data_IF_323528979237
#
_entry.id   IF_323528979237
#
_cell.length_a   1.000
_cell.length_b   1.000
_cell.length_c   1.000
_cell.angle_alpha   90.00
_cell.angle_beta   90.00
_cell.angle_gamma   90.00
#
_symmetry.space_group_name_H-M   'P 1'
#
loop_
_entity.id
_entity.type
_entity.pdbx_description
1 polymer ?
#
# COMPACT_ATOMS: atom_id res chain seq x y z
N UNK A 1 0.93 -20.91 16.48
CA UNK A 1 1.75 -20.53 15.73
C UNK A 1 1.16 -20.50 13.89
N UNK A 2 1.16 -18.83 13.48
CA UNK A 2 0.57 -18.73 12.38
C UNK A 2 1.49 -18.65 11.03
N UNK A 3 1.10 -20.26 10.45
CA UNK A 3 2.72 -20.39 9.36
C UNK A 3 2.09 -19.57 8.01
N UNK A 4 3.01 -19.22 7.12
CA UNK A 4 3.20 -18.70 5.88
C UNK A 4 2.34 -19.85 4.69
N UNK A 5 2.04 -21.17 4.97
CA UNK A 5 1.68 -22.47 4.49
C UNK A 5 -0.07 -21.72 4.80
N UNK A 6 -0.28 -21.32 5.46
CA UNK A 6 -1.42 -21.37 6.12
C UNK A 6 -2.60 -20.08 5.46
N UNK A 7 -1.65 -19.09 5.56
CA UNK A 7 -1.61 -17.86 4.97
C UNK A 7 -1.88 -17.92 3.09
N UNK A 8 -0.97 -18.88 2.83
CA UNK A 8 -1.40 -19.20 1.05
C UNK A 8 -2.62 -19.93 1.06
N UNK A 9 -2.51 -21.25 1.75
CA UNK A 9 -3.68 -22.44 1.62
C UNK A 9 -4.87 -21.44 1.70
N UNK A 10 -5.36 -20.59 2.77
CA UNK A 10 -6.48 -20.02 2.97
C UNK A 10 -6.92 -18.80 1.94
N UNK A 11 -6.06 -18.73 0.56
CA UNK A 11 -5.88 -17.80 -0.20
C UNK A 11 -6.45 -18.82 -1.17
N UNK A 12 -5.99 -19.94 -1.20
CA UNK A 12 -6.60 -21.06 -2.29
C UNK A 12 -5.22 -21.38 -3.28
N UNK A 13 -4.10 -21.48 -2.73
CA UNK A 13 -3.12 -22.25 -3.13
C UNK A 13 -3.79 -23.70 -2.94
N UNK A 14 -3.57 -24.50 -4.11
CA UNK A 14 -3.75 -26.17 -3.93
C UNK A 14 -2.45 -26.69 -3.12
N UNK A 15 -2.97 -27.68 -2.32
CA UNK A 15 -1.87 -29.05 -0.92
C UNK A 15 -0.96 -29.62 -1.82
N UNK A 16 -1.32 -29.89 -3.19
CA UNK A 16 -0.92 -30.98 -3.76
C UNK A 16 -0.22 -30.80 -4.84
N UNK A 17 0.03 -29.34 -5.01
CA UNK A 17 1.14 -28.27 -6.14
C UNK A 17 2.86 -28.64 -5.66
N UNK A 18 2.95 -28.56 -6.88
CA UNK A 18 4.90 -28.69 -5.76
C UNK A 18 5.65 -27.40 -5.71
N UNK A 19 5.75 -26.96 -4.53
CA UNK A 19 5.91 -25.43 -4.48
C UNK A 19 7.02 -25.09 -3.76
N UNK A 20 8.06 -24.61 -4.05
CA UNK A 20 9.43 -24.15 -3.56
C UNK A 20 9.07 -22.24 -2.39
N UNK A 21 9.50 -22.55 -1.97
CA UNK A 21 9.35 -21.35 -1.00
C UNK A 21 11.14 -20.52 -1.80
N UNK A 22 11.46 -19.29 -1.82
CA UNK A 22 12.60 -19.05 -2.44
C UNK A 22 12.37 -17.31 -1.42
N UNK A 23 14.05 -17.59 -0.96
CA UNK A 23 14.84 -16.23 -0.28
C UNK A 23 16.14 -15.41 -0.57
N UNK A 24 15.47 -14.57 -1.32
CA UNK A 24 16.38 -13.53 -2.11
C UNK A 24 16.95 -12.99 -1.27
N UNK A 25 18.11 -13.36 -1.13
CA UNK A 25 19.34 -12.56 -0.13
C UNK A 25 20.80 -12.52 -0.94
N UNK A 26 21.33 -11.36 -1.39
CA UNK A 26 22.57 -11.32 -2.39
C UNK A 26 23.91 -10.19 -1.20
N UNK A 27 24.52 -10.69 -1.26
CA UNK A 27 25.58 -9.40 -0.62
C UNK A 27 26.18 -8.93 -1.65
N UNK A 28 26.26 -9.27 -2.68
CA UNK A 28 26.85 -8.58 -4.07
C UNK A 28 25.95 -7.26 -4.54
N UNK A 29 24.53 -7.66 -4.19
CA UNK A 29 23.64 -6.29 -5.01
C UNK A 29 22.50 -6.35 -3.84
N UNK A 30 21.88 -5.03 -3.87
CA UNK A 30 20.74 -4.82 -2.74
C UNK A 30 19.30 -5.15 -3.83
N UNK A 31 19.40 -6.68 -3.56
CA UNK A 31 17.71 -6.80 -3.90
C UNK A 31 17.07 -6.91 -3.73
N UNK A 32 16.59 -6.03 -2.37
CA UNK A 32 15.65 -4.74 -1.71
C UNK A 32 15.31 -3.62 -3.06
N UNK A 33 16.46 -2.74 -3.55
CA UNK A 33 16.94 -1.86 -4.16
C UNK A 33 16.03 -2.28 -5.51
N UNK A 34 16.94 -3.52 -6.04
CA UNK A 34 16.48 -3.56 -7.34
C UNK A 34 14.86 -4.85 -7.72
N UNK A 35 14.17 -4.77 -6.41
CA UNK A 35 12.76 -5.24 -6.61
C UNK A 35 11.93 -3.60 -6.34
N UNK A 36 11.93 -3.11 -5.42
CA UNK A 36 11.44 -1.80 -5.34
C UNK A 36 11.64 -0.37 -6.70
N UNK A 37 12.55 -0.65 -7.42
CA UNK A 37 12.64 0.45 -7.93
C UNK A 37 13.23 -0.03 -9.53
N UNK A 38 13.38 -1.16 -9.72
CA UNK A 38 13.98 -1.57 -11.12
C UNK A 38 13.00 -3.87 -11.37
N UNK A 39 11.73 -3.28 -11.17
CA UNK A 39 10.76 -4.87 -11.17
C UNK A 39 11.38 -6.14 -12.00
N UNK A 40 11.48 -5.17 -13.63
CA UNK A 40 11.99 -6.00 -14.42
C UNK A 40 12.79 -7.25 -14.34
N UNK A 41 14.13 -6.15 -13.89
CA UNK A 41 15.64 -6.99 -13.58
C UNK A 41 15.46 -7.72 -12.83
N UNK A 42 14.66 -7.29 -11.33
CA UNK A 42 14.44 -8.23 -10.67
C UNK A 42 13.80 -9.69 -10.81
N UNK A 43 12.72 -9.56 -12.09
CA UNK A 43 12.37 -10.52 -12.21
C UNK A 43 12.93 -11.76 -13.39
N UNK A 44 14.03 -10.76 -14.03
CA UNK A 44 14.82 -11.34 -15.04
C UNK A 44 16.11 -12.00 -13.63
N UNK A 45 16.26 -11.46 -12.50
CA UNK A 45 17.49 -12.26 -11.69
C UNK A 45 16.97 -13.40 -10.95
N UNK A 46 15.09 -13.35 -10.81
CA UNK A 46 14.95 -14.47 -10.10
C UNK A 46 14.41 -15.62 -10.96
N UNK A 47 14.21 -15.64 -12.35
CA UNK A 47 13.68 -16.43 -13.60
C UNK A 47 15.70 -17.17 -13.85
N UNK A 48 16.38 -16.50 -13.52
CA UNK A 48 17.85 -17.09 -14.08
C UNK A 48 18.82 -17.90 -12.90
N UNK A 49 19.06 -18.82 -13.40
CA UNK A 49 19.66 -20.18 -12.06
C UNK A 49 20.60 -20.92 -12.60
N UNK A 50 21.55 -20.72 -11.88
CA UNK A 50 22.79 -21.79 -11.95
C UNK A 50 23.00 -23.32 -11.98
N UNK A 51 21.79 -23.51 -11.57
CA UNK A 51 21.74 -25.13 -11.37
C UNK A 51 20.10 -25.16 -11.15
N UNK A 52 19.63 -26.05 -11.73
CA UNK A 52 18.57 -26.77 -12.04
C UNK A 52 17.01 -26.91 -10.57
N UNK A 53 17.18 -25.72 -10.36
CA UNK A 53 16.80 -25.32 -8.49
C UNK A 53 15.10 -25.71 -8.76
N UNK A 54 14.36 -25.21 -9.93
CA UNK A 54 12.69 -25.30 -10.20
C UNK A 54 12.94 -26.27 -11.26
N UNK A 55 13.40 -27.51 -11.10
CA UNK A 55 13.07 -28.75 -12.06
C UNK A 55 11.35 -29.25 -11.25
N UNK A 56 11.01 -29.50 -11.99
CA UNK A 56 9.05 -29.99 -11.72
C UNK A 56 8.76 -29.45 -10.44
N UNK A 57 8.55 -28.26 -10.22
CA UNK A 57 8.21 -26.96 -9.55
C UNK A 57 7.24 -26.08 -10.30
N UNK A 58 5.79 -26.07 -9.81
CA UNK A 58 4.69 -25.68 -10.50
C UNK A 58 4.67 -23.97 -10.42
N UNK A 59 4.87 -24.28 -8.33
CA UNK A 59 5.00 -22.46 -8.36
C UNK A 59 6.27 -22.58 -7.66
N UNK A 60 6.84 -21.23 -7.18
CA UNK A 60 7.42 -20.34 -6.40
C UNK A 60 6.84 -19.91 -5.65
N UNK A 61 7.06 -19.18 -4.29
CA UNK A 61 6.77 -18.43 -3.23
C UNK A 61 7.88 -17.32 -2.63
N UNK A 62 7.84 -16.20 -3.38
CA UNK A 62 8.82 -15.36 -3.58
C UNK A 62 9.12 -14.19 -2.06
N UNK A 63 10.04 -14.62 -1.44
CA UNK A 63 10.66 -13.35 -0.53
C UNK A 63 11.74 -12.80 -0.74
N UNK A 64 11.77 -11.28 0.13
CA UNK A 64 13.76 -10.73 0.17
C UNK A 64 14.17 -11.25 1.31
N UNK A 65 15.16 -11.36 1.43
CA UNK A 65 15.85 -11.68 2.79
C UNK A 65 16.09 -10.13 3.43
N UNK A 66 15.92 -10.34 4.31
CA UNK A 66 15.71 -9.02 5.82
C UNK A 66 17.03 -9.25 6.36
N UNK A 67 16.97 -8.52 7.61
CA UNK A 67 17.80 -8.73 8.95
C UNK A 67 18.47 -10.06 9.25
N UNK A 68 19.31 -10.69 9.59
CA UNK A 68 19.72 -12.03 10.02
C UNK A 68 18.84 -13.05 9.06
N UNK A 69 17.80 -13.72 9.68
CA UNK A 69 17.02 -15.00 9.33
C UNK A 69 15.60 -14.30 8.64
N UNK A 70 15.02 -13.07 8.89
CA UNK A 70 14.00 -12.49 8.61
C UNK A 70 13.84 -12.73 6.73
N UNK A 71 12.72 -12.74 6.05
CA UNK A 71 12.12 -12.92 5.12
C UNK A 71 11.01 -12.33 4.88
N UNK A 72 10.81 -11.17 3.78
CA UNK A 72 9.08 -10.61 3.07
C UNK A 72 9.10 -11.12 1.94
N UNK A 73 7.69 -11.34 2.66
CA UNK A 73 6.88 -11.90 1.63
C UNK A 73 6.47 -10.88 0.35
N UNK A 74 6.97 -11.50 -1.58
CA UNK A 74 6.51 -10.43 -2.05
C UNK A 74 6.08 -11.21 -3.45
N UNK A 75 5.70 -12.14 -3.58
CA UNK A 75 5.04 -13.12 -4.80
C UNK A 75 4.27 -14.00 -4.68
N UNK A 76 3.49 -14.24 -5.20
CA UNK A 76 3.58 -16.11 -6.17
C UNK A 76 3.81 -16.38 -7.50
N UNK A 77 4.67 -17.23 -7.53
CA UNK A 77 4.55 -17.35 -9.25
C UNK A 77 4.74 -18.32 -9.98
N UNK A 78 3.63 -18.77 -11.00
CA UNK A 78 3.61 -20.08 -11.61
C UNK A 78 5.15 -20.23 -12.67
N UNK A 79 5.20 -21.16 -12.53
CA UNK A 79 6.70 -21.94 -13.53
C UNK A 79 5.53 -22.43 -14.82
N UNK A 80 5.96 -22.13 -16.08
CA UNK A 80 5.10 -22.17 -17.51
C UNK A 80 6.15 -22.69 -18.08
N UNK A 81 7.72 -22.67 -18.05
CA UNK A 81 8.54 -22.95 -18.91
C UNK A 81 9.84 -23.28 -17.95
N UNK A 82 10.53 -24.08 -18.54
CA UNK A 82 12.10 -24.42 -18.32
C UNK A 82 12.94 -24.54 -19.42
N UNK A 83 13.94 -24.10 -19.45
CA UNK A 83 15.31 -23.62 -20.13
C UNK A 83 16.18 -23.66 -19.66
N UNK A 84 17.12 -25.00 -20.49
CA UNK A 84 18.20 -25.20 -19.85
C UNK A 84 19.11 -24.38 -21.42
N UNK A 85 20.35 -22.93 -21.09
CA UNK A 85 20.52 -22.58 -22.07
C UNK A 85 21.99 -22.64 -21.82
N UNK A 86 22.75 -23.16 -20.86
CA UNK A 86 24.09 -23.80 -21.13
C UNK A 86 24.09 -24.64 -19.69
N UNK A 87 25.59 -24.92 -19.52
CA UNK A 87 25.57 -26.20 -18.51
C UNK A 87 25.37 -25.72 -17.05
N UNK A 88 25.81 -24.69 -16.79
CA UNK A 88 25.48 -23.74 -15.82
C UNK A 88 24.48 -22.52 -15.87
N UNK A 89 23.09 -22.65 -16.75
CA UNK A 89 22.46 -21.80 -16.85
C UNK A 89 20.87 -21.92 -16.98
N UNK A 90 20.30 -22.21 -16.33
CA UNK A 90 18.59 -22.46 -15.98
C UNK A 90 18.21 -21.22 -16.69
N UNK A 91 16.73 -20.94 -17.01
CA UNK A 91 16.11 -20.02 -17.00
C UNK A 91 14.25 -20.50 -16.98
N UNK A 92 14.09 -20.04 -16.39
CA UNK A 92 12.11 -20.23 -16.06
C UNK A 92 11.46 -18.72 -16.50
N UNK A 93 10.23 -19.64 -17.48
CA UNK A 93 9.31 -18.52 -17.92
C UNK A 93 8.39 -18.42 -16.37
N UNK A 94 8.19 -17.47 -16.25
CA UNK A 94 7.15 -17.58 -14.66
C UNK A 94 5.59 -16.25 -14.94
N UNK A 95 4.87 -16.74 -14.67
CA UNK A 95 3.52 -15.49 -14.25
C UNK A 95 3.43 -15.23 -12.86
N UNK A 96 3.42 -14.14 -12.61
CA UNK A 96 2.93 -13.78 -10.98
C UNK A 96 1.68 -14.01 -10.85
N UNK A 97 1.15 -14.83 -10.07
CA UNK A 97 -0.21 -15.32 -9.66
C UNK A 97 -0.72 -13.62 -8.66
N UNK A 98 -1.56 -12.80 -9.85
CA UNK A 98 -2.24 -11.81 -9.50
C UNK A 98 -3.66 -11.84 -8.62
N UNK A 99 -3.83 -10.64 -7.73
CA UNK A 99 -4.87 -10.65 -7.07
C UNK A 99 -4.88 -11.48 -5.76
N UNK A 100 -4.66 -12.84 -5.83
CA UNK A 100 -4.94 -13.88 -4.73
C UNK A 100 -4.33 -13.79 -3.10
N UNK A 101 -2.86 -12.97 -3.76
CA UNK A 101 -2.13 -12.88 -2.38
C UNK A 101 -1.46 -11.55 -2.43
N UNK A 102 -2.22 -10.63 -2.64
CA UNK A 102 -1.73 -8.92 -3.03
C UNK A 102 -1.52 -8.39 -1.26
N UNK A 103 -2.83 -8.89 -0.48
CA UNK A 103 -3.27 -8.59 0.83
C UNK A 103 -1.87 -8.78 1.97
N UNK A 104 -1.12 -9.94 1.09
CA UNK A 104 0.43 -10.34 2.26
C UNK A 104 1.42 -9.32 1.61
N UNK A 105 1.45 -9.44 -0.13
CA UNK A 105 2.30 -8.63 -0.55
C UNK A 105 3.34 -8.05 0.28
N UNK A 106 4.16 -8.34 0.64
CA UNK A 106 5.53 -6.84 0.81
C UNK A 106 4.73 -6.77 2.71
N UNK A 107 3.71 -7.33 3.08
CA UNK A 107 3.36 -6.98 4.77
C UNK A 107 3.69 -8.41 5.52
N UNK A 108 3.57 -9.76 5.06
CA UNK A 108 3.93 -11.04 5.62
C UNK A 108 5.81 -10.60 5.75
N UNK A 109 5.88 -11.01 6.48
CA UNK A 109 7.47 -11.13 7.26
C UNK A 109 7.90 -12.66 7.93
N UNK A 110 8.26 -13.46 7.58
CA UNK A 110 8.37 -14.64 8.04
C UNK A 110 9.71 -14.75 8.77
N UNK A 111 10.26 -15.46 9.55
CA UNK A 111 11.09 -16.30 10.14
C UNK A 111 11.90 -17.82 9.55
N UNK A 112 13.10 -17.09 8.63
CA UNK A 112 13.42 -18.52 7.82
C UNK A 112 14.28 -19.59 8.27
N UNK A 113 13.89 -20.38 8.16
CA UNK A 113 14.14 -21.61 9.30
C UNK A 113 15.53 -22.19 9.34
N UNK A 114 16.18 -22.00 7.43
CA UNK A 114 17.11 -22.18 7.07
C UNK A 114 17.90 -21.58 6.65
N UNK A 115 18.90 -20.83 7.14
CA UNK A 115 19.62 -19.52 6.49
C UNK A 115 20.60 -19.99 5.58
N UNK A 116 20.92 -21.15 5.57
CA UNK A 116 22.26 -21.72 4.85
C UNK A 116 21.18 -21.76 2.88
N UNK A 117 20.15 -22.70 3.03
CA UNK A 117 19.28 -22.96 2.06
C UNK A 117 18.71 -21.79 1.56
N UNK A 118 18.64 -21.22 0.40
CA UNK A 118 17.89 -20.37 0.09
C UNK A 118 16.47 -20.58 -0.73
N UNK A 119 16.44 -21.46 -0.92
CA UNK A 119 14.98 -22.12 -1.54
C UNK A 119 15.05 -23.69 -0.75
N UNK A 120 13.80 -24.00 -0.28
CA UNK A 120 13.13 -25.05 0.63
C UNK A 120 11.74 -25.40 0.00
N UNK A 121 11.12 -26.46 0.43
CA UNK A 121 9.77 -27.42 -0.74
C UNK A 121 9.14 -26.69 0.59
N UNK A 122 7.91 -26.10 0.22
CA UNK A 122 6.48 -25.76 1.04
C UNK A 122 6.22 -26.54 2.63
N UNK A 123 6.68 -27.13 1.85
CA UNK A 123 6.06 -28.63 3.55
C UNK A 123 7.30 -27.84 4.71
N UNK A 124 8.39 -27.24 4.37
CA UNK A 124 9.13 -26.31 5.51
C UNK A 124 7.97 -25.26 6.13
N UNK A 125 7.55 -25.53 7.02
CA UNK A 125 6.75 -24.55 7.74
C UNK A 125 8.08 -23.39 8.09
N UNK A 126 7.19 -22.12 7.72
CA UNK A 126 7.58 -20.80 7.83
C UNK A 126 6.68 -20.45 8.99
N UNK A 127 7.36 -19.51 9.89
CA UNK A 127 6.75 -18.90 11.18
C UNK A 127 6.55 -17.63 10.61
N UNK A 128 4.71 -17.05 10.62
CA UNK A 128 4.95 -15.78 10.73
C UNK A 128 5.55 -14.80 11.80
N UNK A 129 6.00 -14.17 11.63
CA UNK A 129 6.58 -13.16 12.53
C UNK A 129 6.06 -11.63 12.64
N UNK A 130 5.69 -11.18 11.97
CA UNK A 130 4.93 -9.63 11.22
C UNK A 130 4.52 -10.00 10.29
N UNK A 131 2.82 -9.68 10.08
CA UNK A 131 2.43 -8.78 8.92
C UNK A 131 2.04 -7.17 9.15
N UNK A 132 2.62 -6.40 8.73
CA UNK A 132 2.46 -4.96 8.11
C UNK A 132 1.89 -4.75 7.49
N UNK A 133 1.37 -3.24 7.14
CA UNK A 133 1.02 -2.64 6.13
C UNK A 133 1.43 -2.70 5.06
N UNK A 134 1.47 -2.95 3.93
CA UNK A 134 2.18 -2.92 2.76
C UNK A 134 3.28 -1.96 1.86
N UNK A 135 3.53 -2.22 0.86
CA UNK A 135 4.61 -0.85 0.59
C UNK A 135 3.84 -0.38 -0.84
N UNK A 136 2.23 -0.35 -0.95
CA UNK A 136 1.80 0.89 -1.57
C UNK A 136 1.37 2.00 -0.66
N UNK A 137 1.34 1.71 0.55
CA UNK A 137 1.66 1.86 1.85
C UNK A 137 2.81 3.70 1.77
N UNK A 138 1.78 4.65 1.52
CA UNK A 138 3.16 5.93 1.73
C UNK A 138 2.55 6.08 3.54
N UNK A 139 4.01 5.75 3.74
CA UNK A 139 4.23 5.92 5.37
C UNK A 139 4.06 7.62 5.85
N UNK A 140 3.06 7.43 7.15
CA UNK A 140 2.81 8.99 7.54
C UNK A 140 4.35 9.62 7.99
N UNK A 141 4.83 10.37 7.17
CA UNK A 141 6.17 11.26 7.52
C UNK A 141 5.90 12.66 8.28
N UNK A 142 5.25 13.52 8.13
CA UNK A 142 5.00 15.32 9.12
C UNK A 142 3.92 15.66 8.45
N UNK A 143 2.66 15.93 9.09
CA UNK A 143 1.41 16.68 8.93
C UNK A 143 1.76 17.39 7.27
N UNK A 144 2.86 17.98 7.35
CA UNK A 144 2.91 19.29 6.03
C UNK A 144 3.14 18.33 4.79
N UNK A 145 4.13 17.32 4.83
CA UNK A 145 5.19 16.86 4.00
C UNK A 145 4.38 15.89 3.34
N UNK A 146 3.17 15.68 2.87
CA UNK A 146 2.18 14.80 2.70
C UNK A 146 1.38 15.49 0.96
N UNK A 147 0.88 14.53 0.45
CA UNK A 147 -0.28 15.33 -0.53
C UNK A 147 -0.52 13.75 -0.73
N UNK A 148 -1.89 13.40 -0.44
CA UNK A 148 -2.91 12.25 -1.08
C UNK A 148 -3.29 11.97 -1.99
N UNK A 149 -3.48 11.17 -3.30
CA UNK A 149 -4.66 11.55 -3.93
C UNK A 149 -5.69 10.41 -3.27
N UNK A 150 -7.05 10.50 -3.91
CA UNK A 150 -8.23 10.01 -3.26
C UNK A 150 -8.33 8.29 -3.24
N UNK A 151 -7.27 7.94 -4.10
CA UNK A 151 -6.99 6.40 -4.30
C UNK A 151 -6.07 5.89 -3.27
N UNK A 152 -5.05 6.56 -2.50
CA UNK A 152 -3.69 6.08 -1.57
C UNK A 152 -5.00 6.70 -0.33
N UNK A 153 -5.48 7.93 -0.04
CA UNK A 153 -6.31 8.27 1.11
C UNK A 153 -7.58 7.03 1.31
N UNK A 154 -7.77 6.32 0.19
CA UNK A 154 -9.08 5.38 0.11
C UNK A 154 -8.66 3.92 0.96
N UNK A 155 -7.01 3.62 0.11
CA UNK A 155 -6.02 2.98 0.52
C UNK A 155 -6.18 2.19 2.02
N UNK A 156 -5.58 3.98 2.66
CA UNK A 156 -5.07 4.12 3.93
C UNK A 156 -6.32 3.95 5.08
N UNK A 157 -7.56 5.00 4.69
CA UNK A 157 -8.40 4.40 5.29
C UNK A 157 -9.76 2.97 5.88
N UNK A 158 -9.56 2.15 4.40
CA UNK A 158 -10.18 0.96 4.16
C UNK A 158 -9.30 -0.26 4.86
N UNK A 159 -7.96 -0.10 4.52
CA UNK A 159 -7.20 -0.95 5.20
C UNK A 159 -6.55 -0.57 6.86
N UNK A 160 -7.30 1.08 7.55
CA UNK A 160 -7.06 1.30 8.67
C UNK A 160 -5.34 1.16 9.17
N UNK A 161 -4.51 1.87 8.10
CA UNK A 161 -3.42 1.83 8.40
C UNK A 161 -2.82 2.80 9.93
N UNK A 162 -2.15 2.15 10.39
CA UNK A 162 -2.37 2.46 12.19
C UNK A 162 -1.73 3.98 12.38
N UNK A 163 -0.73 4.24 11.70
CA UNK A 163 0.03 5.28 11.57
C UNK A 163 -0.44 6.49 11.60
N UNK A 164 -1.53 6.57 9.81
CA UNK A 164 -2.25 7.08 9.47
C UNK A 164 -3.48 7.82 10.54
N UNK A 165 -3.70 6.18 10.99
CA UNK A 165 -4.70 5.99 11.94
C UNK A 165 -4.85 7.31 13.06
N UNK A 166 -3.47 6.72 13.84
CA UNK A 166 -3.15 7.34 15.13
C UNK A 166 -3.23 8.79 14.95
N UNK A 167 -1.81 9.22 14.02
CA UNK A 167 -1.88 10.57 14.25
C UNK A 167 -3.06 11.36 13.62
N UNK A 168 -4.01 11.28 12.52
CA UNK A 168 -4.59 11.83 12.07
C UNK A 168 -6.00 11.79 13.15
N UNK A 169 -6.24 10.72 14.50
CA UNK A 169 -7.94 10.69 14.69
C UNK A 169 -7.03 11.74 16.04
N UNK A 170 -5.81 12.08 16.55
CA UNK A 170 -6.01 13.09 17.16
C UNK A 170 -5.68 14.19 16.91
N UNK A 171 -5.65 14.66 15.49
CA UNK A 171 -5.62 16.06 15.27
C UNK A 171 -6.60 16.59 14.35
N UNK A 172 -7.20 17.45 15.31
CA UNK A 172 -8.08 18.69 14.83
C UNK A 172 -7.12 19.82 13.18
N UNK A 173 -7.76 20.28 12.35
CA UNK A 173 -6.88 20.66 10.90
C UNK A 173 -8.00 21.65 10.35
N UNK A 174 -7.33 22.41 9.74
CA UNK A 174 -7.98 22.82 8.36
C UNK A 174 -6.80 22.07 6.84
N UNK A 175 -7.93 21.44 6.34
CA UNK A 175 -7.01 20.40 5.42
C UNK A 175 -7.66 21.54 3.84
N UNK A 176 -7.03 21.01 2.68
CA UNK A 176 -6.94 21.16 1.39
C UNK A 176 -7.30 19.92 0.51
N UNK A 177 -8.41 20.33 -0.47
CA UNK A 177 -8.91 18.91 -1.34
C UNK A 177 -8.65 19.73 -2.68
N UNK A 178 -7.67 20.09 -3.27
CA UNK A 178 -7.06 20.29 -5.00
C UNK A 178 -8.03 19.17 -5.61
N UNK A 179 -9.03 19.61 -7.06
CA UNK A 179 -9.41 19.00 -8.17
C UNK A 179 -8.21 18.69 -9.26
N UNK A 180 -7.53 17.93 -9.55
CA UNK A 180 -6.59 17.82 -10.28
C UNK A 180 -7.32 18.13 -11.83
N UNK A 181 -8.61 17.85 -12.53
CA UNK A 181 -9.24 18.34 -13.23
C UNK A 181 -9.39 19.53 -13.56
N UNK A 182 -9.70 20.13 -12.58
CA UNK A 182 -10.41 21.64 -12.66
C UNK A 182 -9.61 22.48 -12.57
N UNK A 183 -8.46 22.39 -11.99
CA UNK A 183 -7.89 23.24 -10.76
C UNK A 183 -8.65 23.91 -9.62
N UNK A 184 -9.63 23.55 -9.25
CA UNK A 184 -10.75 24.13 -7.92
C UNK A 184 -10.20 23.53 -6.91
N UNK A 185 -10.29 24.57 -5.87
CA UNK A 185 -9.78 24.04 -4.72
C UNK A 185 -10.95 24.04 -3.71
N UNK A 186 -11.22 22.95 -2.38
CA UNK A 186 -12.12 22.95 -1.54
C UNK A 186 -11.18 23.17 -0.54
N UNK A 187 -11.68 24.26 0.67
CA UNK A 187 -11.29 24.45 2.15
C UNK A 187 -12.35 23.81 3.13
N UNK A 188 -11.90 23.16 4.30
CA UNK A 188 -12.39 21.82 4.93
C UNK A 188 -11.74 22.45 6.25
N UNK A 189 -12.22 22.11 7.50
CA UNK A 189 -11.83 21.58 8.64
C UNK A 189 -12.66 20.53 9.23
N UNK A 190 -11.43 19.95 10.40
CA UNK A 190 -11.68 19.07 11.23
C UNK A 190 -11.80 19.37 12.26
N UNK A 191 -12.70 19.10 13.31
CA UNK A 191 -12.94 19.96 14.84
C UNK A 191 -13.78 18.33 15.27
N UNK A 192 -14.22 17.88 14.96
CA UNK A 192 -14.88 16.66 15.62
C UNK A 192 -13.95 15.70 16.17
N UNK A 193 -14.66 14.58 16.90
CA UNK A 193 -13.69 13.85 18.32
C UNK A 193 -12.90 13.09 17.65
N UNK A 194 -13.00 12.34 16.25
CA UNK A 194 -12.28 11.64 15.30
C UNK A 194 -11.24 12.04 14.75
N UNK A 195 -10.91 14.00 14.74
CA UNK A 195 -10.41 14.88 14.23
C UNK A 195 -10.08 14.45 12.85
N UNK A 196 -9.22 14.75 11.89
CA UNK A 196 -9.20 14.68 10.45
C UNK A 196 -9.33 13.35 9.91
N UNK A 197 -9.01 12.20 10.59
CA UNK A 197 -9.10 11.08 10.48
C UNK A 197 -10.54 10.76 10.11
N UNK A 198 -11.39 11.26 11.01
CA UNK A 198 -13.19 11.12 10.57
C UNK A 198 -13.69 11.66 10.03
N UNK A 199 -13.21 13.16 9.41
CA UNK A 199 -13.72 13.80 8.40
C UNK A 199 -13.29 12.96 6.92
N UNK A 200 -11.81 12.88 6.60
CA UNK A 200 -11.16 12.47 5.24
C UNK A 200 -12.11 10.83 5.33
N UNK A 201 -12.20 10.04 6.05
CA UNK A 201 -12.83 8.62 6.20
C UNK A 201 -14.47 8.96 6.06
N UNK A 202 -15.17 9.98 6.10
CA UNK A 202 -16.57 10.42 5.22
C UNK A 202 -16.38 10.48 3.79
N UNK A 203 -15.71 11.32 3.67
CA UNK A 203 -15.14 11.31 2.08
C UNK A 203 -14.72 10.23 1.58
N UNK A 204 -14.14 9.42 2.05
CA UNK A 204 -13.93 8.10 1.31
C UNK A 204 -15.01 6.98 1.58
N UNK A 205 -15.85 6.89 2.59
CA UNK A 205 -17.10 6.36 2.59
C UNK A 205 -18.21 6.75 1.50
N UNK A 206 -18.41 8.25 1.15
CA UNK A 206 -19.06 8.72 -0.11
C UNK A 206 -18.93 9.06 -1.04
N UNK A 207 -17.34 8.09 -1.21
CA UNK A 207 -16.73 8.52 -2.63
C UNK A 207 -16.13 9.62 -2.92
N UNK A 208 -15.95 10.12 -2.49
CA UNK A 208 -15.43 11.48 -2.42
C UNK A 208 -15.99 12.55 -2.21
N UNK A 209 -16.77 12.65 -1.78
CA UNK A 209 -18.35 13.98 -1.73
C UNK A 209 -18.06 14.46 -0.36
N UNK A 210 -18.07 13.38 0.91
CA UNK A 210 -18.28 13.84 2.65
C UNK A 210 -19.66 14.51 3.15
N UNK A 211 -20.31 14.31 2.43
CA UNK A 211 -21.66 15.06 2.70
C UNK A 211 -21.65 16.37 2.16
N UNK A 212 -20.80 16.64 1.26
CA UNK A 212 -20.46 18.27 1.23
C UNK A 212 -21.41 18.69 -0.18
N UNK A 213 -22.22 19.92 -0.65
CA UNK A 213 -23.31 19.61 -1.25
C UNK A 213 -23.02 19.97 -2.88
N UNK A 214 -21.36 20.50 -2.95
CA UNK A 214 -21.00 21.13 -4.11
C UNK A 214 -20.02 19.70 -4.85
N UNK A 215 -19.19 19.48 -3.79
CA UNK A 215 -18.55 18.05 -4.61
C UNK A 215 -19.46 16.67 -4.64
N UNK A 216 -20.91 16.72 -4.07
CA UNK A 216 -22.35 15.48 -4.37
C UNK A 216 -22.58 16.22 -6.09
N UNK A 217 -22.81 17.62 -6.09
CA UNK A 217 -23.38 18.08 -7.52
C UNK A 217 -22.10 17.79 -8.63
N UNK A 218 -20.82 18.06 -8.26
CA UNK A 218 -19.71 17.06 -9.38
C UNK A 218 -19.85 15.53 -9.04
N UNK A 219 -20.26 14.70 -7.94
CA UNK A 219 -19.87 13.40 -7.85
C UNK A 219 -21.55 12.39 -9.06
N UNK A 220 -22.91 13.59 -9.35
CA UNK A 220 -23.79 12.93 -9.07
C UNK A 220 -23.66 13.70 -10.85
N UNK A 221 -23.03 14.25 -11.24
CA UNK A 221 -22.49 14.26 -12.88
C UNK A 221 -21.47 12.98 -13.14
N UNK A 222 -20.83 13.26 -12.55
CA UNK A 222 -19.26 12.03 -12.87
C UNK A 222 -18.95 10.89 -11.88
N UNK A 223 -19.94 10.17 -11.51
CA UNK A 223 -19.62 9.38 -10.75
C UNK A 223 -18.01 9.03 -10.31
N UNK A 224 -17.09 8.98 -11.22
CA UNK A 224 -15.58 8.85 -11.24
C UNK A 224 -14.71 10.00 -10.57
N UNK A 225 -15.61 11.16 -10.60
CA UNK A 225 -14.68 12.64 -10.00
C UNK A 225 -13.75 12.42 -9.19
N UNK A 226 -14.37 12.02 -7.97
CA UNK A 226 -13.52 12.24 -6.88
C UNK A 226 -12.36 11.55 -7.10
N UNK A 227 -11.90 10.32 -7.83
CA UNK A 227 -10.55 9.85 -8.53
C UNK A 227 -9.56 11.13 -8.88
N UNK A 228 -9.88 12.41 -9.21
CA UNK A 228 -8.89 13.44 -9.73
C UNK A 228 -9.05 14.66 -8.23
N UNK A 229 -9.56 14.00 -6.95
CA UNK A 229 -9.16 14.67 -5.71
C UNK A 229 -7.85 14.31 -4.78
N UNK A 230 -6.72 15.69 -4.59
CA UNK A 230 -5.82 15.37 -3.65
C UNK A 230 -6.18 16.11 -2.13
N UNK A 231 -5.56 15.28 -1.33
CA UNK A 231 -5.71 15.71 0.01
C UNK A 231 -4.44 16.03 0.32
N UNK A 232 -4.89 17.55 1.82
CA UNK A 232 -3.33 17.97 2.11
C UNK A 232 -4.08 18.66 3.03
N UNK A 233 -3.34 18.76 4.13
CA UNK A 233 -2.93 19.68 5.76
C UNK A 233 -2.69 20.98 5.48
N UNK A 234 -3.60 22.39 5.81
CA UNK A 234 -2.67 23.37 5.88
C UNK A 234 -2.88 24.06 6.86
N UNK A 235 -3.33 23.58 8.19
CA UNK A 235 -3.19 24.26 9.48
C UNK A 235 -3.16 23.10 10.66
N UNK A 236 -2.33 22.59 11.74
CA UNK A 236 -3.29 22.32 12.83
C UNK A 236 -3.77 23.13 13.68
N UNK A 237 -4.64 22.39 14.29
CA UNK A 237 -5.68 22.77 15.33
C UNK A 237 -5.38 22.21 16.90
N UNK A 238 -5.16 23.82 17.54
CA UNK A 238 -5.06 22.86 19.35
C UNK A 238 -6.49 21.61 19.24
N UNK A 239 -6.07 20.66 19.97
CA UNK A 239 -7.28 19.80 20.53
C UNK A 239 -8.65 20.30 20.94
N UNK A 240 -8.28 21.22 21.92
CA UNK A 240 -9.23 22.39 22.73
C UNK A 240 -9.87 23.41 22.33
N UNK A 241 -9.81 23.26 20.78
CA UNK A 241 -10.08 24.34 19.61
C UNK A 241 -11.87 24.48 19.87
N UNK A 242 -12.91 25.28 19.83
CA UNK A 242 -14.11 25.35 19.44
C UNK A 242 -14.56 25.02 18.00
N UNK A 243 -16.26 24.51 17.98
CA UNK A 243 -16.05 24.50 16.62
C UNK A 243 -16.55 25.48 15.47
N UNK A 244 -16.53 26.69 16.37
CA UNK A 244 -16.44 28.47 15.93
C UNK A 244 -15.33 28.87 15.51
N UNK A 245 -14.31 28.36 16.84
CA UNK A 245 -12.70 28.98 15.88
C UNK A 245 -12.41 28.31 15.05
N UNK A 246 -12.52 27.00 14.67
CA UNK A 246 -11.91 25.88 13.77
C UNK A 246 -13.05 26.45 12.14
N UNK A 247 -14.19 26.88 12.34
CA UNK A 247 -14.76 27.39 11.46
C UNK A 247 -14.07 29.20 11.08
N UNK A 248 -14.06 29.62 11.85
CA UNK A 248 -13.14 31.06 11.63
C UNK A 248 -11.99 31.08 10.99
N UNK A 249 -11.36 30.14 11.37
CA UNK A 249 -9.76 29.27 10.26
C UNK A 249 -10.17 28.96 9.26
N UNK A 250 -11.11 28.34 9.36
CA UNK A 250 -11.85 27.53 7.65
C UNK A 250 -11.73 28.68 6.94
N UNK A 251 -12.79 29.71 7.26
CA UNK A 251 -13.37 30.85 6.53
C UNK A 251 -11.84 32.22 5.72
N UNK A 252 -10.89 31.80 6.75
CA UNK A 252 -10.11 32.61 6.79
C UNK A 252 -8.84 31.95 5.63
N UNK A 253 -8.73 31.00 5.81
CA UNK A 253 -8.15 29.95 4.17
C UNK A 253 -9.27 29.87 3.15
N UNK A 254 -10.44 30.31 3.28
CA UNK A 254 -11.72 30.31 2.05
C UNK A 254 -10.86 31.63 1.32
N UNK A 255 -10.92 32.46 2.29
CA UNK A 255 -11.07 33.96 1.76
C UNK A 255 -9.29 33.92 1.14
N UNK A 256 -8.26 33.71 2.17
CA UNK A 256 -6.79 33.58 1.52
C UNK A 256 -6.87 32.80 -0.13
N UNK A 257 -7.16 31.57 -0.18
CA UNK A 257 -7.21 30.87 -1.16
C UNK A 257 -8.79 31.17 -2.39
N UNK A 258 -9.50 32.04 -2.23
CA UNK A 258 -10.68 32.00 -2.91
C UNK A 258 -11.40 31.68 -3.07
N UNK A 259 -11.52 30.13 -2.49
CA UNK A 259 -12.53 29.32 -2.71
C UNK A 259 -13.77 29.03 -2.86
N UNK A 260 -14.41 30.35 -2.32
CA UNK A 260 -15.90 30.34 -1.96
C UNK A 260 -16.43 31.51 -3.19
N UNK A 261 -15.32 31.84 -4.22
CA UNK A 261 -15.62 32.65 -5.42
C UNK A 261 -15.12 31.97 -6.72
N UNK A 262 -14.15 31.07 -6.66
CA UNK A 262 -13.33 29.97 -7.54
C UNK A 262 -13.24 28.85 -7.52
N UNK A 263 -13.54 28.24 -6.06
CA UNK A 263 -13.63 27.11 -5.64
C UNK A 263 -14.98 26.27 -5.69
N UNK A 264 -14.87 25.09 -4.71
CA UNK A 264 -15.54 24.31 -4.63
C UNK A 264 -16.49 24.46 -3.37
N UNK A 265 -16.02 25.94 -2.52
CA UNK A 265 -16.64 26.21 -1.17
C UNK A 265 -18.13 27.05 -1.86
N UNK A 266 -18.96 26.93 -0.92
CA UNK A 266 -20.13 27.40 -1.38
C UNK A 266 -21.08 28.00 0.19
N UNK A 267 -20.41 28.42 0.90
CA UNK A 267 -20.81 28.35 1.99
C UNK A 267 -19.80 29.87 2.80
#
# INVERSE_FOLDING_TARGET
MITIQELLYNRGLEKNVKVKLVRHKDGRQNLYHLYKNHRSEFLAYQSSQSKDVFKDVDYIVSFIGEEGVFARFIGVYQITYRQKFAEDCFHYEMIEVPEQYDDLRERVIIKWSNAISWHQWIKNEMEVIEIKPGLHYKQFTDYFDFILSFSELKEIVTNQYSDWKKVLSITKGVYLINDTQTGKLYVGSAYGENGIWGRWSAYVLTNGHGNNKMLKELLDYDPLHGNYFQFSILMLLPKTITADEAIKKERLFKNKLGTNSFGLNNN
#
